data_IF_947582907843
#
_entry.id   IF_947582907843
#
_cell.length_a   1.000
_cell.length_b   1.000
_cell.length_c   1.000
_cell.angle_alpha   90.00
_cell.angle_beta   90.00
_cell.angle_gamma   90.00
#
_symmetry.space_group_name_H-M   'P 1'
#
loop_
_entity.id
_entity.type
_entity.pdbx_description
1 polymer ?
#
# COMPACT_ATOMS: atom_id res chain seq x y z
N UNK A 1 33.67 -11.99 -65.87
CA UNK A 1 32.58 -12.54 -65.56
C UNK A 1 31.96 -11.40 -65.18
N UNK A 2 30.73 -11.07 -65.51
CA UNK A 2 29.55 -11.61 -65.79
C UNK A 2 29.14 -11.66 -63.54
N UNK A 3 28.00 -11.04 -63.32
CA UNK A 3 26.62 -10.99 -63.67
C UNK A 3 26.15 -9.29 -63.42
N UNK A 4 25.08 -8.64 -64.12
CA UNK A 4 24.20 -7.54 -63.75
C UNK A 4 23.35 -8.81 -63.70
N UNK A 5 22.07 -8.44 -63.21
CA UNK A 5 20.81 -9.20 -63.37
C UNK A 5 19.65 -7.60 -64.25
N UNK A 6 19.14 -8.68 -64.80
CA UNK A 6 17.56 -7.38 -65.39
C UNK A 6 16.77 -7.45 -65.00
N UNK A 7 15.77 -6.76 -65.44
CA UNK A 7 14.10 -6.78 -65.12
C UNK A 7 13.04 -7.19 -65.45
N UNK A 8 11.99 -7.32 -65.33
CA UNK A 8 11.66 -6.78 -66.47
C UNK A 8 9.51 -5.78 -66.24
N UNK A 9 9.41 -4.94 -66.66
CA UNK A 9 8.10 -4.47 -66.59
C UNK A 9 6.83 -5.14 -66.89
N UNK A 10 5.72 -4.53 -66.23
CA UNK A 10 4.42 -4.87 -67.22
C UNK A 10 3.62 -3.71 -66.48
N UNK A 11 2.71 -3.34 -67.36
CA UNK A 11 1.96 -2.72 -67.48
C UNK A 11 0.39 -3.07 -68.00
N UNK A 12 -0.56 -2.58 -67.05
CA UNK A 12 -2.21 -2.60 -67.58
C UNK A 12 -3.32 -1.92 -65.90
N UNK A 13 -3.86 -1.02 -67.07
CA UNK A 13 -4.74 -0.14 -66.18
C UNK A 13 -6.28 -0.37 -66.54
N UNK A 14 -6.76 0.19 -65.46
CA UNK A 14 -8.75 -0.05 -65.50
C UNK A 14 -9.37 -1.26 -64.96
N UNK A 15 -10.15 -0.84 -64.33
CA UNK A 15 -11.65 -0.97 -64.55
C UNK A 15 -12.25 0.14 -63.36
N UNK A 16 -12.64 1.14 -64.14
CA UNK A 16 -13.85 1.68 -63.53
C UNK A 16 -14.84 1.38 -63.18
N UNK A 17 -15.60 0.72 -62.24
CA UNK A 17 -16.81 0.87 -62.06
C UNK A 17 -17.67 1.35 -60.53
N UNK A 18 -17.85 2.80 -60.90
CA UNK A 18 -19.08 3.77 -60.13
C UNK A 18 -20.10 2.70 -59.74
N UNK A 19 -20.62 2.32 -58.68
CA UNK A 19 -21.95 2.73 -58.84
C UNK A 19 -22.18 2.74 -56.88
N UNK A 20 -23.47 3.67 -56.62
CA UNK A 20 -23.47 4.83 -55.82
C UNK A 20 -24.53 4.34 -54.95
N UNK A 21 -24.37 5.17 -53.71
CA UNK A 21 -25.81 5.12 -52.91
C UNK A 21 -25.35 4.56 -51.51
N UNK A 22 -25.34 4.75 -49.99
CA UNK A 22 -25.65 4.44 -48.51
C UNK A 22 -25.09 5.06 -47.81
N UNK A 23 -24.83 6.47 -47.64
CA UNK A 23 -24.08 6.55 -46.73
C UNK A 23 -24.99 6.63 -44.82
N UNK A 24 -24.94 6.19 -44.11
CA UNK A 24 -25.56 6.02 -43.21
C UNK A 24 -24.56 6.06 -42.05
N UNK A 25 -24.61 7.74 -41.31
CA UNK A 25 -23.53 7.37 -40.43
C UNK A 25 -24.55 7.37 -39.20
N UNK A 26 -24.30 6.71 -37.79
CA UNK A 26 -24.85 6.93 -36.57
C UNK A 26 -23.81 8.37 -35.92
N UNK A 27 -24.75 8.81 -35.60
CA UNK A 27 -24.55 9.65 -34.62
C UNK A 27 -25.42 9.57 -33.37
N UNK A 28 -25.17 10.46 -32.06
CA UNK A 28 -25.28 9.55 -30.61
C UNK A 28 -26.75 9.91 -30.17
N UNK A 29 -27.16 9.27 -29.42
CA UNK A 29 -28.34 9.25 -28.86
C UNK A 29 -27.54 9.76 -27.26
N UNK A 30 -28.48 11.35 -27.16
CA UNK A 30 -27.97 11.57 -25.67
C UNK A 30 -29.46 11.56 -25.54
N UNK A 31 -29.61 11.44 -23.76
CA UNK A 31 -31.08 11.03 -23.12
C UNK A 31 -31.14 12.07 -22.28
N UNK A 32 -31.77 13.37 -22.61
CA UNK A 32 -32.36 14.46 -22.03
C UNK A 32 -34.20 13.54 -21.33
N UNK A 33 -33.53 13.86 -19.77
CA UNK A 33 -34.92 13.60 -18.75
C UNK A 33 -35.42 14.74 -19.08
N UNK A 34 -36.71 14.90 -19.29
CA UNK A 34 -37.59 16.69 -18.63
C UNK A 34 -38.58 16.11 -18.07
N UNK A 35 -38.39 16.28 -16.90
CA UNK A 35 -39.36 15.98 -15.56
C UNK A 35 -39.53 17.08 -14.39
N UNK A 36 -39.35 18.47 -14.78
CA UNK A 36 -40.16 19.62 -14.21
C UNK A 36 -41.49 19.67 -14.15
N UNK A 37 -41.93 19.43 -13.17
CA UNK A 37 -42.85 20.39 -12.96
C UNK A 37 -43.20 20.44 -11.46
N UNK A 38 -43.21 22.19 -11.01
CA UNK A 38 -43.15 22.56 -9.91
C UNK A 38 -44.59 22.39 -9.27
N UNK A 39 -44.71 21.90 -7.92
CA UNK A 39 -46.07 21.88 -7.20
C UNK A 39 -45.50 22.37 -6.23
N UNK A 40 -46.22 23.50 -5.64
CA UNK A 40 -45.60 24.64 -4.85
C UNK A 40 -47.20 23.93 -3.56
N UNK A 41 -47.04 23.97 -2.42
CA UNK A 41 -48.01 24.87 -0.96
C UNK A 41 -48.62 23.68 -0.42
N UNK A 42 -49.05 22.89 0.44
CA UNK A 42 -49.13 23.37 2.16
C UNK A 42 -48.93 22.47 2.82
N UNK A 43 -48.10 23.05 3.97
CA UNK A 43 -48.51 22.67 5.63
C UNK A 43 -49.09 21.28 5.77
N UNK A 44 -48.17 20.68 7.14
CA UNK A 44 -48.51 20.33 8.28
C UNK A 44 -47.37 20.22 9.01
N UNK A 45 -47.46 20.72 10.33
CA UNK A 45 -46.31 20.30 11.25
C UNK A 45 -46.38 19.07 12.06
N UNK A 46 -45.46 18.76 12.00
CA UNK A 46 -44.87 17.61 13.46
C UNK A 46 -43.46 17.37 13.19
N UNK A 47 -42.49 17.88 14.71
CA UNK A 47 -41.28 17.41 15.14
C UNK A 47 -41.44 16.19 14.96
N UNK A 48 -40.53 15.44 15.19
CA UNK A 48 -39.41 14.86 15.99
C UNK A 48 -37.83 14.36 15.66
N UNK A 49 -37.81 14.42 17.13
CA UNK A 49 -36.05 13.77 17.14
C UNK A 49 -34.85 14.18 16.25
N UNK A 50 -34.07 14.65 17.36
CA UNK A 50 -32.61 14.76 17.57
C UNK A 50 -31.68 13.34 16.48
N UNK A 51 -31.01 14.10 15.90
CA UNK A 51 -30.08 13.02 15.50
C UNK A 51 -28.87 13.97 15.75
N UNK A 52 -27.73 13.17 16.71
CA UNK A 52 -26.43 13.50 17.26
C UNK A 52 -26.22 12.11 16.83
N UNK A 53 -25.07 11.66 17.16
CA UNK A 53 -23.93 11.59 16.59
C UNK A 53 -23.75 10.60 15.54
N UNK A 54 -23.10 9.94 14.62
CA UNK A 54 -22.78 8.54 14.32
C UNK A 54 -21.44 8.48 14.89
N UNK A 55 -21.52 8.14 15.57
CA UNK A 55 -20.16 8.19 16.59
C UNK A 55 -19.60 6.84 15.88
N UNK A 56 -18.84 7.05 15.28
CA UNK A 56 -17.16 6.12 15.26
C UNK A 56 -16.56 6.00 16.18
N UNK A 57 -16.86 4.81 17.09
CA UNK A 57 -16.09 3.95 17.31
C UNK A 57 -15.52 3.30 16.78
N UNK A 58 -13.84 3.60 17.53
CA UNK A 58 -13.10 2.79 17.16
C UNK A 58 -13.20 1.62 17.58
N UNK A 59 -12.98 0.48 16.80
CA UNK A 59 -13.29 -0.75 16.71
C UNK A 59 -12.05 -1.41 18.04
N UNK A 60 -12.17 -2.22 19.08
CA UNK A 60 -11.09 -2.56 19.82
C UNK A 60 -10.06 -2.83 19.22
N UNK A 61 -8.89 -1.98 19.46
CA UNK A 61 -7.90 -2.79 18.66
C UNK A 61 -7.50 -4.38 19.14
N UNK A 62 -7.43 -5.54 18.54
CA UNK A 62 -7.73 -6.93 19.15
C UNK A 62 -6.25 -6.81 19.58
N UNK A 63 -6.10 -7.39 21.18
CA UNK A 63 -4.96 -7.29 21.86
C UNK A 63 -4.17 -8.37 20.68
N UNK A 64 -2.31 -8.23 20.79
CA UNK A 64 -2.03 -8.84 20.07
C UNK A 64 -1.71 -10.45 20.14
N UNK A 65 -1.53 -11.02 19.40
CA UNK A 65 -1.88 -12.37 19.43
C UNK A 65 -0.68 -13.02 20.61
N UNK A 66 0.67 -11.85 20.64
CA UNK A 66 2.03 -12.23 21.46
C UNK A 66 1.39 -12.31 23.00
N UNK A 67 0.57 -11.28 23.30
CA UNK A 67 0.25 -11.39 24.63
C UNK A 67 -1.01 -12.38 24.86
N UNK A 68 -1.43 -12.74 24.13
CA UNK A 68 -1.87 -14.12 24.70
C UNK A 68 -1.43 -15.54 24.58
N UNK A 69 -0.35 -15.41 23.70
CA UNK A 69 0.45 -16.87 23.59
C UNK A 69 1.49 -16.68 24.65
N UNK A 70 2.07 -15.39 24.96
CA UNK A 70 3.23 -15.23 25.56
C UNK A 70 2.51 -14.84 27.25
N UNK A 71 1.71 -15.01 28.32
CA UNK A 71 1.52 -14.44 29.49
C UNK A 71 2.60 -14.01 30.49
N UNK A 72 1.89 -13.67 31.66
CA UNK A 72 2.91 -13.79 32.41
C UNK A 72 3.63 -15.23 33.36
N UNK A 73 5.10 -14.90 33.09
CA UNK A 73 5.85 -16.35 33.16
C UNK A 73 5.84 -16.24 35.19
N UNK A 74 5.08 -17.84 35.06
CA UNK A 74 5.36 -18.67 36.30
C UNK A 74 6.20 -19.56 37.06
N UNK A 75 7.39 -19.62 35.70
CA UNK A 75 8.22 -21.09 36.32
C UNK A 75 10.01 -20.89 35.54
N UNK A 76 10.82 -21.55 36.15
CA UNK A 76 11.95 -21.16 35.31
C UNK A 76 12.48 -21.86 33.84
N UNK A 77 11.62 -23.37 33.79
CA UNK A 77 11.49 -23.57 33.07
C UNK A 77 10.51 -22.75 31.40
N UNK A 78 9.54 -21.79 31.76
CA UNK A 78 8.93 -20.88 30.93
C UNK A 78 9.79 -19.98 30.83
N UNK A 79 10.35 -19.34 31.40
CA UNK A 79 11.32 -18.14 31.02
C UNK A 79 12.35 -18.72 30.26
N UNK A 80 12.87 -19.98 30.93
CA UNK A 80 13.57 -20.17 29.47
C UNK A 80 13.42 -20.39 28.23
N UNK A 81 12.23 -20.96 27.99
CA UNK A 81 12.16 -21.18 26.40
C UNK A 81 11.28 -19.85 25.71
N UNK A 82 10.64 -18.13 26.62
CA UNK A 82 10.42 -17.17 26.81
C UNK A 82 12.00 -16.72 25.93
N UNK A 83 12.49 -17.03 26.69
CA UNK A 83 14.55 -16.55 26.44
C UNK A 83 14.80 -17.34 25.08
N UNK A 84 14.58 -18.14 24.78
CA UNK A 84 14.90 -18.87 23.24
C UNK A 84 13.98 -18.31 22.78
N UNK A 85 12.68 -18.28 22.31
CA UNK A 85 12.00 -17.65 21.35
C UNK A 85 12.49 -16.27 21.09
N UNK A 86 12.78 -15.09 22.44
CA UNK A 86 13.61 -13.62 22.42
C UNK A 86 14.70 -13.64 21.58
N UNK A 87 15.72 -14.47 21.49
CA UNK A 87 16.67 -14.85 20.91
C UNK A 87 16.54 -15.00 19.23
N UNK A 88 15.82 -16.25 19.01
CA UNK A 88 15.61 -16.72 17.36
C UNK A 88 14.89 -15.73 17.13
N UNK A 89 13.79 -14.44 17.13
CA UNK A 89 13.45 -13.60 17.19
C UNK A 89 13.94 -12.60 16.91
N UNK A 90 14.63 -12.11 17.71
CA UNK A 90 15.93 -11.17 17.77
C UNK A 90 16.51 -11.22 16.60
N UNK A 91 17.12 -11.91 16.24
CA UNK A 91 18.07 -12.14 15.25
C UNK A 91 17.33 -11.77 13.65
N UNK A 92 16.21 -12.54 13.84
CA UNK A 92 14.94 -11.90 12.26
C UNK A 92 14.56 -10.65 12.32
N UNK A 93 14.47 -10.06 13.29
CA UNK A 93 14.16 -8.67 13.87
C UNK A 93 15.67 -8.03 13.20
N UNK A 94 16.71 -7.82 13.91
CA UNK A 94 18.07 -7.05 13.27
C UNK A 94 17.91 -7.04 11.85
N UNK A 95 17.83 -8.31 10.91
CA UNK A 95 17.87 -8.61 9.70
C UNK A 95 17.26 -7.76 9.13
N UNK A 96 15.90 -8.19 9.37
CA UNK A 96 14.62 -6.96 9.01
C UNK A 96 14.64 -5.42 9.04
N UNK A 97 14.98 -5.05 10.26
CA UNK A 97 15.10 -3.86 10.28
C UNK A 97 16.44 -3.16 9.04
N UNK A 98 17.22 -4.05 9.16
CA UNK A 98 18.67 -3.31 8.20
C UNK A 98 17.77 -3.46 7.00
N UNK A 99 17.01 -4.81 6.86
CA UNK A 99 16.96 -4.29 5.07
C UNK A 99 15.88 -3.27 5.01
N UNK A 100 14.70 -2.81 5.83
CA UNK A 100 14.01 -2.04 5.60
C UNK A 100 14.72 -0.64 5.86
N UNK A 101 15.65 -0.33 6.59
CA UNK A 101 16.35 0.22 6.72
C UNK A 101 17.32 1.25 5.83
N UNK A 102 17.66 -0.08 4.84
CA UNK A 102 18.54 -0.12 3.70
C UNK A 102 17.46 0.36 2.50
N UNK A 103 16.06 0.48 2.62
CA UNK A 103 15.51 0.34 1.36
C UNK A 103 14.85 1.33 1.41
N UNK A 104 14.10 2.37 2.81
CA UNK A 104 14.23 2.96 2.70
C UNK A 104 15.26 4.16 2.95
N UNK A 105 16.23 4.33 3.20
CA UNK A 105 17.32 4.86 2.71
C UNK A 105 17.57 5.29 1.47
N UNK A 106 17.81 4.18 0.46
CA UNK A 106 17.51 4.32 -0.99
C UNK A 106 16.48 5.03 -1.63
N UNK A 107 14.95 4.91 -0.38
CA UNK A 107 13.74 5.80 -1.18
C UNK A 107 14.02 7.40 -0.92
N UNK A 108 14.30 7.78 -0.05
CA UNK A 108 15.14 9.13 0.82
C UNK A 108 15.73 9.79 -0.31
N UNK A 109 16.68 8.81 -0.57
CA UNK A 109 18.15 9.28 -1.83
C UNK A 109 17.17 9.27 -2.89
N UNK A 110 16.24 8.92 -3.64
CA UNK A 110 15.34 8.64 -4.98
C UNK A 110 14.89 9.82 -4.89
N UNK A 111 14.14 9.93 -3.81
CA UNK A 111 13.19 11.72 -3.03
C UNK A 111 13.97 12.70 -3.54
N UNK A 112 14.86 12.52 -2.55
CA UNK A 112 16.48 13.57 -2.86
C UNK A 112 16.34 14.15 -3.71
N UNK A 113 16.78 13.25 -4.86
CA UNK A 113 17.17 13.72 -6.19
C UNK A 113 16.06 13.85 -7.11
N UNK A 114 15.33 13.12 -7.12
CA UNK A 114 13.74 13.98 -7.85
C UNK A 114 13.11 15.70 -7.37
N UNK A 115 13.57 15.76 -6.54
CA UNK A 115 13.30 16.94 -5.79
C UNK A 115 14.18 17.94 -5.92
N UNK A 116 15.44 17.65 -6.43
CA UNK A 116 16.75 18.43 -6.71
C UNK A 116 16.07 19.02 -8.47
N UNK A 117 16.07 18.23 -8.87
CA UNK A 117 15.33 18.22 -10.21
C UNK A 117 15.03 19.77 -10.62
N UNK A 118 15.76 20.25 -12.08
CA UNK A 118 15.32 21.68 -12.41
C UNK A 118 13.50 21.46 -13.20
N UNK A 119 13.13 22.70 -12.98
CA UNK A 119 11.87 22.64 -13.40
C UNK A 119 11.78 22.29 -15.11
N UNK A 120 11.25 21.06 -15.20
CA UNK A 120 10.82 20.87 -17.18
C UNK A 120 10.53 22.14 -17.82
N UNK A 121 11.03 22.25 -19.02
CA UNK A 121 11.81 23.30 -19.86
C UNK A 121 10.39 23.17 -21.17
N UNK A 122 9.97 21.33 -21.28
CA UNK A 122 9.25 21.27 -22.54
C UNK A 122 8.29 20.13 -22.39
N UNK A 123 7.19 20.22 -22.78
CA UNK A 123 6.34 18.71 -22.39
C UNK A 123 6.32 17.19 -22.20
N UNK A 124 7.54 17.05 -23.06
CA UNK A 124 7.97 15.57 -23.21
C UNK A 124 9.11 15.40 -21.59
N UNK A 125 9.72 16.75 -21.34
CA UNK A 125 10.86 16.25 -20.32
C UNK A 125 9.48 16.24 -18.91
N UNK A 126 8.15 17.02 -19.22
CA UNK A 126 7.80 17.20 -17.80
C UNK A 126 6.77 15.66 -17.75
N UNK A 127 6.30 15.13 -18.96
CA UNK A 127 5.51 13.98 -19.04
C UNK A 127 6.92 12.44 -18.41
N UNK A 128 8.06 13.12 -18.59
CA UNK A 128 9.21 11.64 -18.86
C UNK A 128 9.12 12.27 -16.88
N UNK A 129 9.30 13.40 -16.15
CA UNK A 129 9.19 13.54 -14.74
C UNK A 129 8.27 12.72 -14.23
N UNK A 130 7.29 13.05 -14.43
CA UNK A 130 5.80 12.14 -14.45
C UNK A 130 5.95 10.59 -14.18
N UNK A 131 6.48 10.43 -14.80
CA UNK A 131 6.23 8.88 -15.21
C UNK A 131 7.62 8.23 -14.10
N UNK A 132 8.75 8.95 -14.03
CA UNK A 132 9.39 8.42 -13.24
C UNK A 132 8.92 8.39 -11.30
N UNK A 133 8.05 10.07 -11.36
CA UNK A 133 7.74 10.23 -10.20
C UNK A 133 6.99 8.90 -9.55
N UNK A 134 5.67 7.99 -10.45
CA UNK A 134 4.88 7.68 -10.62
C UNK A 134 5.49 6.25 -10.33
N UNK A 135 6.72 5.60 -10.94
CA UNK A 135 7.60 4.57 -11.23
C UNK A 135 7.97 4.51 -9.70
N UNK A 136 8.41 5.51 -9.19
CA UNK A 136 9.10 5.73 -7.44
C UNK A 136 7.90 6.05 -6.61
N UNK A 137 6.37 6.14 -6.69
CA UNK A 137 5.39 5.96 -5.83
C UNK A 137 5.00 4.14 -5.78
N UNK A 138 5.02 3.77 -7.01
CA UNK A 138 4.81 2.52 -7.12
C UNK A 138 5.92 1.34 -6.05
N UNK A 139 7.02 1.97 -6.17
CA UNK A 139 7.97 0.92 -5.38
C UNK A 139 7.89 2.00 -3.48
N UNK A 140 7.42 2.79 -3.47
CA UNK A 140 6.87 2.84 -2.23
C UNK A 140 5.87 2.10 -1.69
N UNK A 141 5.08 1.97 -2.34
CA UNK A 141 4.01 1.22 -2.09
C UNK A 141 3.69 -0.36 -2.45
N UNK A 142 5.12 -0.81 -2.61
CA UNK A 142 5.19 -1.81 -3.18
C UNK A 142 4.87 -3.03 -1.88
N UNK A 143 4.15 -3.93 -2.38
CA UNK A 143 3.27 -4.87 -1.00
C UNK A 143 4.38 -5.41 -0.45
N UNK A 144 5.66 -5.74 -1.15
CA UNK A 144 6.55 -6.89 -0.19
C UNK A 144 7.38 -5.91 0.69
N UNK A 145 7.73 -4.66 0.14
CA UNK A 145 8.13 -3.62 1.14
C UNK A 145 7.61 -3.04 2.40
N UNK A 146 6.15 -2.75 2.54
CA UNK A 146 5.36 -2.62 3.26
C UNK A 146 5.01 -3.66 4.32
N UNK A 147 5.34 -5.53 3.62
CA UNK A 147 4.87 -6.25 4.67
C UNK A 147 5.87 -6.19 5.69
N UNK A 148 7.59 -6.34 5.25
CA UNK A 148 8.26 -5.93 5.86
C UNK A 148 8.85 -5.44 7.13
N UNK A 149 8.00 -4.10 6.54
CA UNK A 149 8.19 -2.84 7.48
C UNK A 149 7.23 -3.47 8.34
N UNK A 150 5.81 -4.24 8.30
CA UNK A 150 4.71 -4.69 9.74
C UNK A 150 5.13 -5.56 9.84
N UNK A 151 5.76 -6.27 9.56
CA UNK A 151 6.98 -7.36 9.99
C UNK A 151 7.94 -6.69 10.68
N UNK A 152 8.46 -6.09 11.01
CA UNK A 152 9.75 -5.10 11.87
C UNK A 152 8.86 -4.68 12.98
N UNK A 153 7.13 -4.21 12.53
CA UNK A 153 7.11 -3.67 13.37
C UNK A 153 5.95 -4.69 14.86
N UNK A 154 5.87 -5.66 14.19
CA UNK A 154 5.35 -6.83 14.74
C UNK A 154 6.04 -7.46 16.06
N UNK A 155 7.71 -7.40 15.53
CA UNK A 155 8.21 -8.29 16.11
C UNK A 155 8.65 -7.54 16.97
N UNK A 156 9.01 -6.11 16.85
CA UNK A 156 9.49 -4.67 17.92
C UNK A 156 8.78 -5.13 18.87
N UNK A 157 7.31 -5.40 18.62
CA UNK A 157 5.68 -5.11 19.95
C UNK A 157 5.77 -7.01 20.48
N UNK A 158 6.16 -7.83 19.84
CA UNK A 158 6.29 -9.31 21.09
C UNK A 158 7.65 -9.25 21.16
N UNK A 159 8.89 -8.66 20.54
CA UNK A 159 10.06 -8.87 21.47
C UNK A 159 9.98 -7.90 22.66
N UNK A 160 9.69 -6.84 22.69
CA UNK A 160 9.62 -5.50 24.08
C UNK A 160 8.34 -6.80 24.87
N UNK A 161 7.70 -7.31 24.52
CA UNK A 161 6.59 -7.57 25.90
C UNK A 161 7.12 -9.06 25.81
N UNK A 162 8.08 -9.93 25.48
CA UNK A 162 8.95 -11.18 25.67
C UNK A 162 9.70 -10.80 26.57
N UNK A 163 10.68 -9.95 26.65
CA UNK A 163 11.31 -9.02 27.64
C UNK A 163 11.08 -8.31 28.86
N UNK A 164 9.69 -8.00 28.73
CA UNK A 164 9.14 -7.52 29.62
C UNK A 164 8.60 -8.61 30.91
N UNK A 165 7.87 -9.85 30.30
CA UNK A 165 7.65 -11.52 30.89
C UNK A 165 8.66 -11.52 31.52
N UNK A 166 10.15 -11.95 30.78
CA UNK A 166 11.00 -12.30 31.53
C UNK A 166 11.56 -11.34 32.56
N UNK A 167 11.40 -10.58 32.70
CA UNK A 167 12.03 -8.99 33.63
C UNK A 167 11.33 -9.29 34.65
N UNK A 168 9.93 -9.25 34.60
CA UNK A 168 9.07 -9.29 35.78
C UNK A 168 8.79 -10.89 36.71
N UNK A 169 9.79 -11.59 35.42
CA UNK A 169 9.96 -12.99 36.69
C UNK A 169 10.94 -13.15 37.81
N UNK A 170 12.26 -12.50 36.83
CA UNK A 170 13.42 -12.49 37.16
C UNK A 170 13.59 -10.83 38.72
N UNK A 171 12.65 -9.99 38.51
CA UNK A 171 12.57 -9.39 39.47
C UNK A 171 11.60 -9.85 40.68
N UNK A 172 10.84 -10.65 40.21
CA UNK A 172 9.83 -11.90 41.72
C UNK A 172 11.05 -12.53 42.17
N UNK A 173 11.76 -13.40 41.44
CA UNK A 173 12.55 -14.12 42.29
C UNK A 173 14.00 -13.67 43.24
N UNK A 174 14.50 -12.34 43.21
CA UNK A 174 15.12 -11.40 43.48
C UNK A 174 14.32 -11.79 44.76
N UNK A 175 13.16 -11.06 44.97
CA UNK A 175 12.67 -10.76 46.56
C UNK A 175 12.38 -12.01 47.25
N UNK A 176 11.80 -13.11 46.47
CA UNK A 176 11.43 -14.39 47.34
C UNK A 176 12.76 -14.68 48.15
N UNK A 177 14.25 -14.67 47.32
CA UNK A 177 15.30 -15.01 47.85
C UNK A 177 15.68 -14.30 49.17
N UNK A 178 15.38 -12.91 49.27
CA UNK A 178 15.88 -12.05 50.21
C UNK A 178 15.60 -12.10 51.65
N UNK A 179 14.10 -12.53 51.78
CA UNK A 179 13.81 -12.76 53.19
C UNK A 179 13.87 -13.78 54.13
N UNK A 180 15.31 -14.19 53.61
CA UNK A 180 15.89 -15.55 54.50
C UNK A 180 17.20 -15.31 54.91
N UNK A 181 17.19 -14.30 55.73
CA UNK A 181 18.50 -13.67 56.55
C UNK A 181 17.89 -13.69 58.21
#
# INVERSE_FOLDING_TARGET
>A
QRLVPPGPKTSAPQALCERQAGAHRPRPKKIVFKDELPSRALLTTKKPIEAIPTGHMPRPHPVPDYELKYPQVSSERERSRYAAVFQDQYTEFLELQQEVGSALAKLQQLEALLNSLPRPQSQKEAQFAARVWRKFEKKQMDPSFLDKQARCHYLKGKLRHLKMQIQKFDEQGDFEGSVYF
#
